data_IF_807342315231
#
_entry.id   IF_807342315231
#
_cell.length_a   1.000
_cell.length_b   1.000
_cell.length_c   1.000
_cell.angle_alpha   90.00
_cell.angle_beta   90.00
_cell.angle_gamma   90.00
#
_symmetry.space_group_name_H-M   'P 1'
#
loop_
_entity.id
_entity.type
_entity.pdbx_description
1 polymer ?
#
# COMPACT_ATOMS: atom_id res chain seq x y z
N UNK A 1 -8.55 12.89 -29.79
CA UNK A 1 -8.06 11.45 -29.70
C UNK A 1 -6.75 11.07 -29.55
N UNK A 2 -5.91 11.84 -30.91
CA UNK A 2 -4.33 11.58 -30.99
C UNK A 2 -3.77 12.15 -30.09
N UNK A 3 -3.85 13.25 -29.42
CA UNK A 3 -3.05 14.27 -28.02
C UNK A 3 -3.22 13.30 -27.14
N UNK A 4 -4.43 12.67 -26.61
CA UNK A 4 -4.40 12.11 -25.34
C UNK A 4 -3.57 10.93 -25.68
N UNK A 5 -3.37 9.72 -26.66
CA UNK A 5 -2.91 9.52 -27.12
C UNK A 5 -1.54 9.06 -26.48
N UNK A 6 -1.22 10.42 -27.32
CA UNK A 6 0.31 10.42 -27.11
C UNK A 6 0.81 10.90 -25.51
N UNK A 7 0.02 11.81 -25.06
CA UNK A 7 0.68 12.22 -23.86
C UNK A 7 0.48 10.71 -23.11
N UNK A 8 -0.44 9.95 -22.99
CA UNK A 8 -0.70 8.43 -22.16
C UNK A 8 0.45 7.17 -22.28
N UNK A 9 0.90 7.18 -23.82
CA UNK A 9 2.26 7.18 -24.89
C UNK A 9 3.16 7.00 -23.67
N UNK A 10 3.54 8.43 -23.59
CA UNK A 10 4.41 8.97 -23.46
C UNK A 10 4.82 8.59 -21.55
N UNK A 11 3.90 8.66 -20.83
CA UNK A 11 3.89 8.81 -19.26
C UNK A 11 3.95 7.25 -18.78
N UNK A 12 3.70 6.26 -20.04
CA UNK A 12 3.19 5.28 -19.66
C UNK A 12 5.00 4.44 -20.22
N UNK A 13 5.48 4.77 -20.88
CA UNK A 13 7.28 4.30 -21.01
C UNK A 13 7.99 5.44 -20.01
N UNK A 14 7.79 6.48 -19.65
CA UNK A 14 7.89 6.91 -18.45
C UNK A 14 8.32 6.29 -17.45
N UNK A 15 7.33 5.74 -16.96
CA UNK A 15 6.63 4.85 -15.53
C UNK A 15 7.74 4.00 -16.00
N UNK A 16 7.39 3.02 -16.96
CA UNK A 16 8.22 1.59 -17.18
C UNK A 16 9.70 2.01 -16.84
N UNK A 17 10.05 3.17 -17.66
CA UNK A 17 11.66 3.19 -17.54
C UNK A 17 12.43 3.54 -15.75
N UNK A 18 11.48 3.58 -15.29
CA UNK A 18 11.75 4.40 -13.49
C UNK A 18 12.33 2.84 -12.85
N UNK A 19 13.63 3.36 -12.19
CA UNK A 19 14.10 2.52 -11.61
C UNK A 19 13.29 2.00 -10.26
N UNK A 20 13.02 2.70 -9.47
CA UNK A 20 11.84 2.96 -8.91
C UNK A 20 10.80 1.66 -8.58
N UNK A 21 9.69 1.82 -9.78
CA UNK A 21 9.08 0.37 -10.56
C UNK A 21 9.67 -0.39 -10.58
N UNK A 22 11.00 -0.66 -11.26
CA UNK A 22 11.35 -1.90 -11.08
C UNK A 22 11.62 -2.50 -9.70
N UNK A 23 12.44 -1.78 -8.84
CA UNK A 23 12.60 -2.41 -7.20
C UNK A 23 11.37 -2.54 -6.70
N UNK A 24 10.36 -1.43 -6.58
CA UNK A 24 8.82 -2.45 -5.75
C UNK A 24 8.38 -3.69 -6.58
N UNK A 25 8.49 -3.42 -7.95
CA UNK A 25 8.00 -5.01 -8.61
C UNK A 25 8.66 -6.42 -8.38
N UNK A 26 10.02 -6.11 -8.17
CA UNK A 26 11.14 -7.23 -7.55
C UNK A 26 10.84 -7.48 -6.09
N UNK A 27 10.76 -6.33 -5.81
CA UNK A 27 11.02 -6.66 -3.53
C UNK A 27 9.32 -7.66 -3.73
N UNK A 28 8.43 -7.17 -4.58
CA UNK A 28 6.69 -7.57 -4.66
C UNK A 28 7.24 -9.27 -5.05
N UNK A 29 8.04 -9.57 -5.89
CA UNK A 29 7.81 -10.85 -6.67
C UNK A 29 8.72 -12.02 -5.55
N UNK A 30 9.65 -11.21 -4.48
CA UNK A 30 10.59 -12.00 -3.43
C UNK A 30 9.59 -12.36 -2.29
N UNK A 31 8.47 -11.17 -1.94
CA UNK A 31 7.70 -11.54 -1.05
C UNK A 31 6.89 -12.45 -1.50
N UNK A 32 6.20 -12.66 -2.73
CA UNK A 32 5.52 -13.40 -3.15
C UNK A 32 5.72 -14.74 -3.12
N UNK A 33 7.30 -15.00 -3.34
CA UNK A 33 8.03 -16.51 -3.17
C UNK A 33 8.07 -17.13 -1.58
N UNK A 34 8.64 -15.71 -1.17
CA UNK A 34 8.30 -16.42 0.71
C UNK A 34 6.80 -16.27 1.10
N UNK A 35 6.10 -15.91 0.61
CA UNK A 35 4.73 -16.28 1.02
C UNK A 35 4.45 -17.72 1.38
N UNK A 36 5.27 -18.93 0.06
CA UNK A 36 5.24 -19.90 0.40
C UNK A 36 5.49 -20.67 1.88
N UNK A 37 6.80 -20.38 2.00
CA UNK A 37 7.26 -20.88 3.17
C UNK A 37 6.58 -20.31 4.66
N UNK A 38 6.19 -18.90 4.45
CA UNK A 38 5.39 -18.73 5.98
C UNK A 38 3.95 -19.09 5.47
N UNK A 39 3.53 -19.79 4.87
CA UNK A 39 2.42 -19.83 5.01
C UNK A 39 2.33 -21.45 5.64
N UNK A 40 3.08 -22.71 5.70
CA UNK A 40 3.33 -23.53 6.34
C UNK A 40 3.55 -23.43 7.94
N UNK A 41 3.12 -22.13 8.13
CA UNK A 41 3.47 -22.09 9.99
C UNK A 41 1.89 -22.22 10.83
N UNK A 42 0.89 -22.55 10.15
CA UNK A 42 -0.83 -22.69 10.48
C UNK A 42 -0.90 -23.77 11.58
N UNK A 43 -0.84 -23.31 12.83
CA UNK A 43 -1.22 -24.24 13.69
C UNK A 43 -2.64 -24.92 14.02
N UNK A 44 -3.13 -25.30 12.48
CA UNK A 44 -4.68 -25.81 12.37
C UNK A 44 -4.63 -27.19 12.39
N UNK A 45 -5.99 -28.06 12.95
CA UNK A 45 -6.52 -29.55 12.65
C UNK A 45 -5.79 -29.83 11.56
N UNK A 46 -6.64 -29.30 10.76
CA UNK A 46 -6.15 -29.76 8.91
C UNK A 46 -5.44 -28.58 8.38
N UNK A 47 -4.13 -29.25 8.70
CA UNK A 47 -2.83 -28.54 8.28
C UNK A 47 -3.08 -27.99 6.73
N UNK A 48 -3.29 -29.10 5.93
CA UNK A 48 -2.94 -29.25 4.22
C UNK A 48 -3.75 -28.31 3.48
N UNK A 49 -5.32 -28.18 4.14
CA UNK A 49 -6.52 -27.16 3.72
C UNK A 49 -6.00 -25.75 4.14
N UNK A 50 -5.85 -25.26 5.54
CA UNK A 50 -5.32 -24.42 6.11
C UNK A 50 -4.65 -23.65 6.24
N UNK A 51 -3.32 -24.14 5.65
CA UNK A 51 -1.87 -23.72 4.94
C UNK A 51 -2.47 -22.83 3.80
N UNK A 52 -2.69 -23.89 2.47
CA UNK A 52 -3.15 -23.71 1.51
C UNK A 52 -3.50 -21.84 1.36
N UNK A 53 -4.95 -22.31 1.97
CA UNK A 53 -5.89 -21.04 2.18
C UNK A 53 -5.01 -19.73 2.51
N UNK A 54 -4.49 -20.28 3.72
CA UNK A 54 -3.21 -18.85 4.06
C UNK A 54 -2.73 -18.53 3.43
N UNK A 55 -2.00 -19.44 2.26
CA UNK A 55 -0.82 -19.22 1.08
C UNK A 55 -1.81 -18.22 0.17
N UNK A 56 -3.28 -18.64 -0.28
CA UNK A 56 -3.62 -17.65 -1.50
C UNK A 56 -4.18 -16.66 -0.76
N UNK A 57 -4.89 -16.13 0.86
CA UNK A 57 -5.48 -15.32 1.53
C UNK A 57 -3.88 -14.04 1.33
N UNK A 58 -3.07 -14.47 1.96
CA UNK A 58 -1.95 -13.86 2.36
C UNK A 58 -0.98 -13.27 0.67
N UNK A 59 -0.84 -14.07 -0.27
CA UNK A 59 -0.66 -13.87 -1.83
C UNK A 59 -1.52 -12.38 -2.42
N UNK A 60 -2.90 -12.57 -2.36
CA UNK A 60 -3.57 -11.49 -2.95
C UNK A 60 -3.80 -10.21 -1.50
N UNK A 61 -3.36 -10.47 -0.74
CA UNK A 61 -3.05 -9.41 0.12
C UNK A 61 -2.06 -8.47 -0.55
N UNK A 62 -0.83 -9.57 -0.26
CA UNK A 62 0.66 -8.74 -0.90
C UNK A 62 0.16 -8.21 -2.14
N UNK A 63 -0.56 -9.01 -3.09
CA UNK A 63 -0.46 -8.17 -4.64
C UNK A 63 -1.51 -6.96 -3.91
N UNK A 64 -2.36 -6.60 -3.25
CA UNK A 64 -3.25 -5.36 -3.11
C UNK A 64 -2.39 -3.84 -2.61
N UNK A 65 -1.45 -4.74 -0.94
CA UNK A 65 -0.21 -3.97 -0.74
C UNK A 65 0.51 -3.43 -1.49
N UNK A 66 1.03 -4.28 -2.67
CA UNK A 66 2.44 -3.80 -3.50
C UNK A 66 1.82 -3.06 -4.18
N UNK A 67 0.72 -3.49 -5.07
CA UNK A 67 0.23 -2.32 -6.35
C UNK A 67 -0.27 -1.51 -5.66
N UNK A 68 -0.78 -0.70 -4.38
CA UNK A 68 -0.71 0.09 -4.27
C UNK A 68 0.75 1.34 -4.06
N UNK A 69 1.48 0.54 -3.34
CA UNK A 69 2.96 1.13 -3.12
C UNK A 69 3.42 1.18 -4.13
N UNK A 70 3.38 0.65 -5.76
CA UNK A 70 3.51 0.98 -7.01
C UNK A 70 2.87 1.89 -7.48
N UNK A 71 1.67 1.84 -7.24
CA UNK A 71 0.64 3.12 -7.77
C UNK A 71 1.38 4.47 -6.85
N UNK A 72 1.04 4.68 -6.04
CA UNK A 72 1.59 6.07 -4.98
C UNK A 72 2.61 6.24 -5.37
N UNK A 73 3.97 5.40 -5.80
CA UNK A 73 5.60 5.79 -6.21
C UNK A 73 5.15 6.10 -7.64
N UNK A 74 5.02 5.41 -8.42
CA UNK A 74 4.40 6.02 -9.60
C UNK A 74 3.71 7.08 -9.85
N UNK A 75 2.69 7.07 -9.58
CA UNK A 75 1.70 8.69 -10.01
C UNK A 75 2.60 9.67 -9.56
N UNK A 76 3.60 9.31 -7.65
CA UNK A 76 4.04 10.97 -7.60
C UNK A 76 5.47 11.16 -8.33
N UNK A 77 6.21 10.06 -8.89
CA UNK A 77 7.23 10.14 -9.54
C UNK A 77 7.09 11.02 -10.88
N UNK A 78 5.73 10.39 -11.77
CA UNK A 78 5.11 11.64 -13.10
C UNK A 78 4.99 12.59 -12.97
N UNK A 79 3.58 13.07 -11.65
CA UNK A 79 3.51 14.23 -11.70
C UNK A 79 4.19 15.31 -10.61
N UNK A 80 4.54 14.80 -9.49
CA UNK A 80 5.44 15.64 -8.62
C UNK A 80 7.14 16.26 -9.56
N UNK A 81 7.63 15.10 -10.32
CA UNK A 81 9.19 15.74 -11.07
C UNK A 81 8.61 16.15 -11.95
N UNK A 82 7.73 16.43 -12.65
CA UNK A 82 7.25 17.58 -13.32
C UNK A 82 6.92 18.73 -13.17
N UNK A 83 6.35 19.14 -12.01
CA UNK A 83 6.40 19.55 -11.43
C UNK A 83 7.57 20.75 -10.84
N UNK A 84 8.29 19.91 -10.37
CA UNK A 84 9.57 20.79 -9.70
C UNK A 84 10.52 20.64 -10.42
N UNK A 85 10.84 20.25 -11.76
CA UNK A 85 11.29 20.70 -13.01
C UNK A 85 11.07 21.83 -13.65
N UNK A 86 9.77 22.29 -13.21
CA UNK A 86 9.25 23.31 -14.21
C UNK A 86 8.78 22.98 -15.91
N UNK A 87 8.76 21.61 -15.94
CA UNK A 87 8.84 20.97 -17.24
C UNK A 87 6.67 20.90 -17.89
N UNK A 88 5.70 20.95 -16.50
CA UNK A 88 4.75 21.00 -16.52
C UNK A 88 3.69 22.16 -17.60
N UNK A 89 4.95 23.83 -17.43
CA UNK A 89 5.06 24.66 -17.55
C UNK A 89 4.87 25.02 -19.21
N UNK A 90 5.14 24.04 -19.60
CA UNK A 90 6.45 23.65 -20.96
C UNK A 90 5.30 22.84 -21.62
N UNK A 91 4.62 22.31 -21.96
CA UNK A 91 3.51 21.89 -22.18
C UNK A 91 2.12 22.16 -22.22
N UNK A 92 1.89 23.31 -21.32
CA UNK A 92 0.43 23.67 -21.14
C UNK A 92 0.65 25.12 -22.22
N UNK A 93 1.82 25.55 -22.61
CA UNK A 93 1.89 26.23 -23.46
C UNK A 93 1.17 26.03 -25.07
N UNK A 94 1.45 24.28 -25.46
CA UNK A 94 0.54 24.15 -26.14
C UNK A 94 -1.07 23.88 -26.11
N UNK A 95 -2.06 24.54 -26.91
CA UNK A 95 -3.68 24.23 -26.97
C UNK A 95 -3.68 23.06 -26.63
N UNK A 96 -3.37 22.42 -24.97
CA UNK A 96 -3.99 21.04 -24.62
C UNK A 96 -5.05 21.44 -23.33
N UNK A 97 -5.68 20.94 -23.68
CA UNK A 97 -7.02 21.02 -22.50
C UNK A 97 -6.39 20.62 -20.98
N UNK A 98 -6.33 21.12 -19.99
CA UNK A 98 -5.58 20.75 -18.67
C UNK A 98 -6.72 19.27 -18.01
N UNK A 99 -7.61 18.97 -18.95
CA UNK A 99 -8.62 17.87 -18.18
C UNK A 99 -7.78 16.71 -19.16
N UNK A 100 -7.58 16.63 -20.52
CA UNK A 100 -7.09 16.11 -21.56
C UNK A 100 -5.65 15.39 -21.02
N UNK A 101 -4.58 16.56 -20.62
CA UNK A 101 -3.34 15.77 -20.34
C UNK A 101 -3.29 15.41 -18.64
N UNK A 102 -4.59 15.95 -17.73
CA UNK A 102 -4.28 15.10 -16.54
C UNK A 102 -4.86 13.64 -16.49
N UNK A 103 -5.95 13.42 -17.50
CA UNK A 103 -6.18 12.23 -18.02
C UNK A 103 -5.49 10.84 -18.73
N UNK A 104 -4.72 12.09 -19.28
CA UNK A 104 -4.20 11.58 -20.69
C UNK A 104 -3.01 10.75 -19.40
N UNK A 105 -2.23 11.63 -18.39
CA UNK A 105 -1.55 10.51 -17.38
C UNK A 105 -1.89 9.84 -16.62
N UNK A 106 -3.24 9.72 -16.35
CA UNK A 106 -3.66 8.68 -15.33
C UNK A 106 -4.03 7.69 -16.23
N UNK A 107 -4.02 7.61 -17.38
CA UNK A 107 -3.85 6.33 -18.23
C UNK A 107 -3.00 6.26 -18.23
N UNK A 108 -2.07 6.59 -18.41
CA UNK A 108 -0.24 5.93 -18.56
C UNK A 108 0.16 4.99 -17.48
N UNK A 109 -0.13 6.22 -16.00
CA UNK A 109 0.44 5.37 -14.83
C UNK A 109 -0.98 4.17 -14.79
N UNK A 110 -1.83 4.18 -14.46
CA UNK A 110 -3.25 3.21 -14.65
C UNK A 110 -2.36 2.13 -15.36
N UNK A 111 -2.31 2.21 -16.71
CA UNK A 111 -1.76 1.22 -17.53
C UNK A 111 -0.61 0.42 -17.06
N UNK A 112 0.70 1.35 -16.21
CA UNK A 112 1.59 0.84 -16.28
C UNK A 112 1.85 -0.03 -14.53
N UNK A 113 0.87 0.49 -13.88
CA UNK A 113 0.80 -0.35 -12.92
C UNK A 113 0.05 -1.15 -12.97
N UNK A 114 -1.02 -1.39 -13.59
CA UNK A 114 -1.87 -2.56 -13.71
C UNK A 114 -1.04 -3.63 -14.60
N UNK A 115 0.28 -3.63 -15.32
CA UNK A 115 0.91 -4.35 -16.17
C UNK A 115 2.09 -5.03 -15.02
N UNK A 116 2.48 -4.13 -13.76
CA UNK A 116 3.86 -4.84 -12.47
C UNK A 116 2.55 -5.58 -11.84
N UNK A 117 1.21 -5.04 -11.49
CA UNK A 117 0.39 -6.19 -10.68
C UNK A 117 -0.17 -7.59 -11.70
N UNK A 118 -0.05 -7.10 -13.11
CA UNK A 118 -0.14 -8.70 -13.78
C UNK A 118 0.94 -9.28 -14.02
N UNK A 119 2.48 -8.31 -13.76
CA UNK A 119 3.14 -9.59 -13.93
C UNK A 119 3.20 -10.10 -12.19
N UNK A 120 3.23 -9.63 -10.97
CA UNK A 120 3.21 -10.50 -10.44
C UNK A 120 1.88 -11.34 -9.23
N UNK A 121 0.59 -11.10 -10.32
CA UNK A 121 -0.29 -12.17 -10.29
C UNK A 121 -0.21 -12.93 -10.78
N UNK A 122 1.13 -13.36 -12.33
CA UNK A 122 1.49 -14.55 -12.69
C UNK A 122 2.52 -15.53 -11.67
N UNK A 123 3.48 -14.53 -10.83
CA UNK A 123 4.30 -15.24 -10.16
C UNK A 123 3.20 -15.72 -8.57
N UNK A 124 2.13 -15.54 -8.92
CA UNK A 124 1.06 -15.94 -7.44
C UNK A 124 0.73 -16.82 -7.67
N UNK A 125 0.01 -16.95 -9.04
CA UNK A 125 -0.85 -17.80 -9.62
C UNK A 125 0.24 -18.93 -9.57
N UNK A 126 1.75 -18.98 -10.12
CA UNK A 126 2.34 -20.38 -10.48
C UNK A 126 2.83 -20.47 -8.44
N UNK A 127 2.85 -19.89 -7.90
CA UNK A 127 3.43 -19.71 -6.24
C UNK A 127 2.01 -20.96 -5.70
N UNK A 128 0.68 -20.72 -5.51
CA UNK A 128 -0.51 -20.63 -5.66
C UNK A 128 -0.23 -22.12 -6.00
N UNK A 129 -0.15 -22.84 -7.21
CA UNK A 129 0.20 -23.59 -8.21
C UNK A 129 0.95 -24.98 -7.32
N UNK A 130 2.13 -24.76 -6.98
CA UNK A 130 2.76 -25.38 -6.47
C UNK A 130 2.69 -25.87 -4.73
N UNK A 131 2.01 -25.02 -3.99
CA UNK A 131 1.14 -25.63 -3.12
C UNK A 131 2.11 -25.34 -1.88
N UNK A 132 1.44 -25.21 -0.99
CA UNK A 132 2.82 -25.41 0.24
C UNK A 132 3.28 -26.58 1.19
N UNK A 133 4.27 -27.21 1.20
CA UNK A 133 4.72 -28.07 1.91
C UNK A 133 4.93 -28.34 3.57
N UNK A 134 3.47 -28.78 3.56
CA UNK A 134 3.41 -29.00 5.42
C UNK A 134 4.59 -30.29 5.89
N UNK A 135 4.70 -31.65 5.07
CA UNK A 135 4.51 -32.89 5.24
C UNK A 135 6.06 -32.95 4.47
N UNK A 136 7.08 -33.70 4.87
CA UNK A 136 8.32 -33.84 4.36
C UNK A 136 8.39 -35.62 2.71
N UNK A 137 6.44 -35.71 2.90
CA UNK A 137 6.54 -36.81 2.07
C UNK A 137 5.63 -36.06 0.70
N UNK A 138 5.25 -34.26 1.22
CA UNK A 138 5.06 -34.19 -0.13
C UNK A 138 5.33 -33.49 -1.39
N UNK A 139 5.61 -34.32 -2.41
CA UNK A 139 6.36 -33.68 -3.22
C UNK A 139 6.40 -32.59 -4.43
N UNK A 140 7.63 -31.95 -4.69
CA UNK A 140 7.59 -30.67 -4.88
C UNK A 140 7.01 -30.37 -6.46
N UNK A 141 6.70 -29.68 -6.71
CA UNK A 141 6.19 -29.34 -8.08
C UNK A 141 7.15 -28.64 -9.28
N UNK A 142 8.30 -29.59 -9.60
CA UNK A 142 9.29 -29.32 -9.77
C UNK A 142 9.28 -28.33 -11.31
N UNK A 143 8.00 -28.78 -12.21
CA UNK A 143 7.85 -28.05 -13.74
C UNK A 143 7.90 -26.71 -13.49
N UNK A 144 6.71 -26.01 -12.22
CA UNK A 144 6.80 -24.51 -11.62
C UNK A 144 7.95 -24.12 -11.25
N UNK A 145 8.86 -24.51 -10.63
CA UNK A 145 10.27 -24.17 -10.17
C UNK A 145 10.92 -23.71 -11.53
N UNK A 146 10.79 -25.24 -12.26
CA UNK A 146 11.87 -25.18 -13.06
C UNK A 146 11.20 -23.62 -14.51
N UNK A 147 10.63 -24.04 -14.51
CA UNK A 147 9.93 -23.19 -15.71
C UNK A 147 9.78 -21.62 -15.35
N UNK A 148 9.12 -21.31 -13.83
CA UNK A 148 9.06 -20.00 -13.29
C UNK A 148 10.09 -19.53 -13.26
N UNK A 149 11.32 -20.42 -12.44
CA UNK A 149 13.05 -19.68 -12.33
C UNK A 149 13.81 -19.43 -13.56
N UNK A 150 13.39 -20.49 -14.81
CA UNK A 150 14.13 -20.42 -15.72
C UNK A 150 13.79 -19.04 -16.84
N UNK A 151 12.36 -18.62 -16.39
CA UNK A 151 11.51 -17.87 -17.04
C UNK A 151 11.96 -16.26 -16.82
N UNK A 152 12.29 -15.99 -15.40
CA UNK A 152 12.93 -15.26 -14.26
C UNK A 152 13.68 -14.74 -14.89
N UNK A 153 14.70 -16.14 -14.48
CA UNK A 153 16.38 -15.59 -14.79
C UNK A 153 16.61 -15.70 -16.41
N UNK A 154 16.00 -15.41 -16.97
CA UNK A 154 16.19 -15.10 -18.75
C UNK A 154 15.88 -13.99 -19.34
N UNK A 155 14.49 -13.85 -18.33
CA UNK A 155 14.54 -12.21 -18.80
C UNK A 155 15.34 -11.02 -17.99
N UNK A 156 15.92 -11.89 -16.62
CA UNK A 156 16.89 -11.11 -16.20
C UNK A 156 18.44 -10.92 -17.07
N UNK A 157 18.95 -11.84 -17.58
CA UNK A 157 19.89 -11.97 -18.59
C UNK A 157 19.71 -11.61 -19.95
N UNK A 158 18.55 -11.56 -20.54
CA UNK A 158 18.29 -10.94 -21.66
C UNK A 158 17.87 -9.45 -21.85
N UNK A 159 17.85 -8.94 -20.74
CA UNK A 159 17.69 -7.39 -20.51
C UNK A 159 18.40 -7.05 -20.36
N UNK A 160 19.84 -7.59 -19.00
CA UNK A 160 21.03 -7.13 -19.01
C UNK A 160 22.11 -7.28 -20.49
N UNK A 161 21.81 -8.47 -21.70
CA UNK A 161 22.50 -8.48 -22.07
C UNK A 161 21.74 -7.14 -22.98
N UNK A 162 21.03 -7.18 -23.45
CA UNK A 162 20.46 -6.01 -24.46
C UNK A 162 20.91 -4.41 -23.69
N UNK A 163 20.47 -4.39 -22.22
CA UNK A 163 21.27 -2.88 -22.19
C UNK A 163 22.41 -2.51 -22.62
N UNK A 164 23.60 -3.97 -22.53
CA UNK A 164 25.12 -4.10 -22.61
C UNK A 164 25.25 -3.65 -24.52
N UNK A 165 24.34 -4.90 -24.97
CA UNK A 165 24.37 -4.69 -26.76
C UNK A 165 23.80 -3.82 -27.72
N UNK A 166 23.18 -3.07 -26.88
CA UNK A 166 22.07 -2.03 -27.24
C UNK A 166 21.60 -0.91 -27.08
N UNK A 167 22.13 -1.04 -25.80
CA UNK A 167 21.29 0.43 -24.61
C UNK A 167 20.17 0.29 -24.52
N UNK A 168 19.79 -0.58 -24.85
CA UNK A 168 17.80 -0.53 -24.02
C UNK A 168 17.84 0.01 -23.15
N UNK A 169 16.79 0.63 -22.25
CA UNK A 169 16.51 0.91 -21.01
C UNK A 169 16.18 -0.71 -19.94
N UNK A 170 17.24 -1.04 -19.35
CA UNK A 170 17.25 -2.44 -19.01
C UNK A 170 15.92 -2.38 -18.18
N UNK A 171 15.50 -1.76 -17.17
CA UNK A 171 14.04 -1.73 -16.58
C UNK A 171 12.85 -1.91 -17.51
N UNK A 172 13.08 -1.53 -18.42
CA UNK A 172 11.60 -1.70 -19.60
C UNK A 172 12.30 -2.94 -20.20
N UNK A 173 13.03 -3.01 -20.47
CA UNK A 173 13.17 -4.39 -21.41
C UNK A 173 12.97 -5.33 -20.66
N UNK A 174 13.27 -5.95 -19.45
CA UNK A 174 13.27 -6.50 -18.59
C UNK A 174 11.73 -6.81 -18.33
N UNK A 175 10.66 -5.51 -18.43
CA UNK A 175 9.21 -5.89 -17.46
C UNK A 175 8.45 -6.72 -19.25
N UNK A 176 8.96 -6.23 -20.43
CA UNK A 176 8.82 -6.61 -21.59
C UNK A 176 8.83 -8.05 -21.60
N UNK A 177 10.28 -8.54 -21.75
CA UNK A 177 10.30 -9.84 -21.57
C UNK A 177 10.07 -11.01 -20.54
N UNK A 178 10.40 -10.20 -19.18
CA UNK A 178 9.16 -11.15 -18.64
C UNK A 178 7.88 -11.24 -18.22
N UNK A 179 7.17 -10.45 -18.59
CA UNK A 179 5.63 -10.60 -19.16
C UNK A 179 5.55 -11.86 -19.91
N UNK A 180 5.89 -11.64 -21.33
CA UNK A 180 5.99 -12.29 -22.14
C UNK A 180 6.50 -13.76 -21.68
N UNK A 181 7.64 -14.12 -21.28
CA UNK A 181 8.42 -15.14 -20.38
C UNK A 181 7.57 -15.99 -19.41
N UNK A 182 6.68 -15.10 -17.97
CA UNK A 182 6.25 -15.23 -17.26
C UNK A 182 4.67 -15.98 -17.53
N UNK A 183 4.44 -15.21 -19.04
CA UNK A 183 2.84 -15.90 -19.40
C UNK A 183 2.94 -17.23 -19.98
N UNK A 184 3.93 -17.23 -21.00
CA UNK A 184 4.35 -18.20 -21.32
C UNK A 184 4.65 -19.77 -20.35
N UNK A 185 5.58 -19.21 -19.38
CA UNK A 185 5.26 -20.49 -17.99
C UNK A 185 4.09 -21.01 -17.77
N UNK A 186 3.24 -20.02 -17.63
CA UNK A 186 2.16 -20.30 -16.84
C UNK A 186 1.57 -20.87 -17.33
N UNK A 187 1.63 -20.41 -19.03
CA UNK A 187 0.56 -20.96 -20.36
C UNK A 187 0.81 -22.56 -20.56
N UNK A 188 2.60 -23.05 -19.87
CA UNK A 188 2.67 -24.31 -20.07
C UNK A 188 2.49 -25.18 -18.90
N UNK A 189 2.90 -24.37 -17.93
CA UNK A 189 2.71 -24.99 -16.45
C UNK A 189 1.04 -25.48 -16.82
N UNK A 190 0.18 -24.93 -17.40
CA UNK A 190 -1.63 -25.11 -17.11
C UNK A 190 -1.90 -26.14 -17.99
N UNK A 191 -1.02 -27.18 -19.01
CA UNK A 191 -1.11 -28.11 -19.55
C UNK A 191 0.07 -29.31 -18.77
N UNK A 192 0.93 -28.76 -18.00
CA UNK A 192 2.05 -29.96 -17.07
C UNK A 192 1.46 -29.98 -15.99
N UNK A 193 1.57 -31.03 -15.61
CA UNK A 193 1.30 -31.71 -13.97
C UNK A 193 2.61 -31.87 -13.38
N UNK A 194 2.61 -32.31 -12.05
CA UNK A 194 3.04 -32.86 -11.38
C UNK A 194 4.33 -33.76 -12.11
N UNK A 195 5.55 -34.16 -11.68
CA UNK A 195 6.43 -35.23 -12.74
C UNK A 195 6.40 -34.83 -14.41
N UNK A 196 6.18 -33.61 -14.86
CA UNK A 196 5.88 -33.59 -16.53
C UNK A 196 4.57 -34.41 -17.34
N UNK A 197 3.85 -34.72 -16.42
CA UNK A 197 3.41 -35.43 -17.20
C UNK A 197 1.59 -34.43 -17.79
N UNK A 198 1.45 -34.87 -19.30
CA UNK A 198 0.35 -33.51 -19.65
C UNK A 198 -0.80 -34.10 -18.99
N UNK A 199 -1.77 -32.89 -18.55
CA UNK A 199 -3.09 -32.98 -17.94
C UNK A 199 -4.04 -31.55 -18.67
N UNK A 200 -5.00 -32.16 -19.05
CA UNK A 200 -5.79 -30.85 -19.22
C UNK A 200 -5.86 -29.75 -19.07
N UNK A 201 -5.51 -28.66 -19.72
CA UNK A 201 -5.83 -27.58 -19.96
C UNK A 201 -6.72 -27.25 -18.69
N UNK A 202 -5.89 -26.45 -17.51
CA UNK A 202 -6.37 -26.15 -16.47
C UNK A 202 -7.02 -26.32 -15.02
N UNK A 203 -6.36 -27.67 -14.94
CA UNK A 203 -6.34 -28.76 -14.31
C UNK A 203 -5.37 -28.74 -13.19
N UNK A 204 -6.10 -27.34 -11.97
CA UNK A 204 -5.41 -27.63 -10.57
C UNK A 204 -4.95 -25.61 -10.51
N UNK A 205 -5.35 -24.67 -11.54
CA UNK A 205 -6.02 -23.51 -11.46
C UNK A 205 -7.04 -23.13 -11.01
N UNK A 206 -7.76 -22.85 -10.32
CA UNK A 206 -8.79 -22.40 -9.20
C UNK A 206 -9.15 -21.78 -9.98
N UNK A 207 -10.59 -21.23 -11.43
CA UNK A 207 -11.13 -20.13 -11.50
C UNK A 207 -11.22 -18.72 -10.64
N UNK A 208 -12.01 -19.15 -9.57
CA UNK A 208 -11.94 -18.34 -8.50
C UNK A 208 -10.83 -17.38 -8.12
N UNK A 209 -9.69 -18.03 -7.82
CA UNK A 209 -8.56 -17.56 -7.83
C UNK A 209 -8.01 -16.65 -9.07
N UNK A 210 -8.60 -16.66 -10.24
CA UNK A 210 -7.92 -16.10 -11.29
C UNK A 210 -9.46 -14.87 -10.93
N UNK A 211 -10.41 -14.56 -10.76
CA UNK A 211 -11.16 -13.81 -10.47
C UNK A 211 -11.19 -12.65 -9.18
N UNK A 212 -10.09 -13.07 -8.37
CA UNK A 212 -9.54 -12.73 -7.41
C UNK A 212 -8.51 -11.95 -7.46
N UNK A 213 -7.54 -12.02 -8.63
CA UNK A 213 -6.28 -11.25 -9.50
C UNK A 213 -7.52 -10.19 -10.12
N UNK A 214 -8.42 -10.72 -10.54
CA UNK A 214 -9.04 -9.61 -11.71
C UNK A 214 -9.73 -8.53 -10.43
N UNK A 215 -10.11 -8.33 -9.16
CA UNK A 215 -10.62 -8.00 -8.47
C UNK A 215 -9.87 -7.14 -7.60
N UNK A 216 -8.71 -7.77 -7.50
CA UNK A 216 -7.06 -6.63 -6.96
C UNK A 216 -6.89 -5.87 -7.89
N UNK A 217 -6.65 -6.35 -8.97
CA UNK A 217 -6.43 -5.38 -10.15
C UNK A 217 -7.57 -4.20 -10.35
N UNK A 218 -8.53 -4.45 -9.97
CA UNK A 218 -9.84 -3.59 -10.00
C UNK A 218 -9.49 -2.75 -8.81
N UNK A 219 -9.08 -2.54 -7.57
CA UNK A 219 -8.84 -1.76 -6.19
C UNK A 219 -7.59 -1.26 -6.52
N UNK A 220 -7.08 -2.04 -7.58
CA UNK A 220 -5.58 -1.11 -7.09
C UNK A 220 -5.05 -0.05 -8.36
N UNK A 221 -6.39 -0.09 -9.10
CA UNK A 221 -6.89 1.43 -10.21
C UNK A 221 -7.50 2.52 -9.53
N UNK A 222 -8.07 2.11 -7.83
CA UNK A 222 -9.10 2.87 -7.31
C UNK A 222 -7.39 3.53 -6.54
N UNK A 223 -6.56 2.94 -6.23
CA UNK A 223 -5.34 3.34 -5.32
C UNK A 223 -4.58 3.90 -6.55
N UNK A 224 -4.60 4.05 -7.90
CA UNK A 224 -3.93 5.30 -8.76
C UNK A 224 -4.85 6.15 -9.48
N UNK A 225 -5.82 6.28 -9.39
CA UNK A 225 -7.15 7.13 -9.84
C UNK A 225 -6.08 8.31 -8.23
N UNK A 226 -6.41 7.97 -7.12
CA UNK A 226 -6.43 8.36 -5.93
C UNK A 226 -5.18 8.90 -5.48
N UNK A 227 -4.28 7.93 -5.87
CA UNK A 227 -2.52 8.67 -6.33
C UNK A 227 -2.30 9.84 -7.16
N UNK A 228 -2.43 9.74 -8.20
CA UNK A 228 -2.85 10.41 -9.41
C UNK A 228 -3.53 12.15 -8.70
N UNK A 229 -4.73 11.95 -7.74
CA UNK A 229 -5.34 13.06 -7.77
C UNK A 229 -4.85 13.96 -6.93
N UNK A 230 -4.16 13.22 -5.74
CA UNK A 230 -3.73 14.18 -4.84
C UNK A 230 -2.05 14.10 -4.95
N UNK A 231 -1.26 13.70 -5.65
CA UNK A 231 -0.42 14.21 -6.57
C UNK A 231 -0.17 15.41 -7.33
N UNK A 232 -1.60 15.99 -7.56
CA UNK A 232 -1.34 17.53 -8.23
C UNK A 232 -1.45 18.38 -7.25
N UNK A 233 -1.50 18.04 -5.30
CA UNK A 233 -1.27 19.08 -4.56
C UNK A 233 0.26 18.52 -4.08
N UNK A 234 -0.02 17.59 -3.55
CA UNK A 234 0.77 17.00 -2.13
C UNK A 234 2.03 16.40 -3.38
N UNK A 235 3.35 16.45 -2.19
CA UNK A 235 4.47 16.00 -2.52
C UNK A 235 4.19 14.22 -2.06
N UNK A 236 5.53 13.54 -3.00
CA UNK A 236 5.53 11.48 -2.91
C UNK A 236 5.25 11.31 -1.47
N UNK A 237 6.21 11.86 -0.17
CA UNK A 237 5.18 10.83 0.96
C UNK A 237 4.03 11.21 1.41
N UNK A 238 3.86 12.71 1.30
CA UNK A 238 1.73 12.82 1.21
C UNK A 238 1.22 11.93 0.38
N UNK A 239 1.34 11.58 -1.03
CA UNK A 239 0.52 10.87 -1.75
C UNK A 239 0.66 9.23 -1.06
N UNK A 240 1.46 9.17 -0.79
CA UNK A 240 1.82 7.75 0.09
C UNK A 240 0.96 7.48 1.21
N UNK A 241 1.42 8.43 2.15
CA UNK A 241 0.12 8.39 3.69
C UNK A 241 -1.33 8.37 3.31
N UNK A 242 -1.79 9.27 1.89
CA UNK A 242 -3.13 9.56 1.72
C UNK A 242 -3.33 8.03 0.96
N UNK A 243 -2.96 7.01 0.26
CA UNK A 243 -2.75 6.42 -0.15
C UNK A 243 -3.26 5.11 0.85
N UNK A 244 -2.24 5.00 1.77
CA UNK A 244 -2.06 4.00 3.03
C UNK A 244 -3.16 4.72 3.67
N UNK A 245 -3.53 5.63 3.86
CA UNK A 245 -4.66 6.05 5.01
C UNK A 245 -6.07 5.25 4.58
N UNK A 246 -6.30 5.52 2.82
CA UNK A 246 -7.69 5.12 2.00
C UNK A 246 -7.35 3.60 2.07
N UNK A 247 -6.60 2.42 1.90
CA UNK A 247 -6.47 1.39 1.98
C UNK A 247 -6.87 0.57 3.76
N UNK A 248 -6.11 1.37 4.85
CA UNK A 248 -6.88 1.37 6.01
C UNK A 248 -8.57 1.14 6.55
N UNK A 249 -8.33 2.60 5.61
CA UNK A 249 -10.28 2.86 6.10
C UNK A 249 -10.93 2.04 5.14
N UNK A 250 -10.45 1.77 4.09
CA UNK A 250 -11.30 1.06 3.10
C UNK A 250 -11.51 -0.64 3.50
N UNK A 251 -10.08 -1.13 3.77
CA UNK A 251 -10.38 -2.60 4.62
C UNK A 251 -11.06 -2.65 5.56
N UNK A 252 -11.04 -1.46 6.54
CA UNK A 252 -11.48 -1.30 7.84
C UNK A 252 -13.07 -0.69 7.70
N UNK A 253 -13.86 -0.65 6.26
CA UNK A 253 -14.94 0.43 6.22
C UNK A 253 -16.11 -0.43 6.38
N UNK A 254 -16.58 -1.97 6.65
CA UNK A 254 -17.36 -3.12 7.26
C UNK A 254 -17.72 -2.89 8.50
N UNK A 255 -16.63 -3.04 9.21
CA UNK A 255 -16.11 -3.14 10.33
C UNK A 255 -16.88 -1.16 11.09
N UNK A 256 -16.13 -0.33 10.77
CA UNK A 256 -16.45 0.99 10.85
C UNK A 256 -17.76 1.55 10.78
N UNK A 257 -18.99 1.19 9.28
CA UNK A 257 -20.05 1.23 9.43
C UNK A 257 -20.88 0.29 9.49
N UNK A 258 -20.54 -0.75 9.69
CA UNK A 258 -21.71 -2.10 9.67
C UNK A 258 -22.91 -1.73 11.02
N UNK A 259 -22.18 -0.34 12.14
CA UNK A 259 -22.85 -0.74 13.61
C UNK A 259 -23.68 0.64 14.20
N UNK A 260 -23.38 1.21 13.35
CA UNK A 260 -23.59 2.96 13.47
C UNK A 260 -24.88 3.86 12.55
N UNK A 261 -25.62 2.81 11.83
CA UNK A 261 -26.66 3.50 10.57
C UNK A 261 -27.15 4.68 10.80
N UNK A 262 -27.51 4.99 12.55
CA UNK A 262 -28.04 6.04 12.63
C UNK A 262 -28.27 7.49 12.75
N UNK A 263 -26.45 7.70 12.85
CA UNK A 263 -25.47 8.87 12.58
C UNK A 263 -25.56 9.48 10.90
N UNK A 264 -26.10 10.54 10.84
CA UNK A 264 -25.94 11.38 9.73
C UNK A 264 -24.82 11.46 8.87
N UNK A 265 -23.75 11.67 9.57
CA UNK A 265 -22.16 12.61 9.53
C UNK A 265 -21.68 11.21 9.10
N UNK A 266 -21.94 10.20 9.92
CA UNK A 266 -20.90 8.79 9.53
C UNK A 266 -21.82 8.63 8.28
N UNK A 267 -23.06 8.07 8.15
CA UNK A 267 -23.43 7.94 6.70
C UNK A 267 -22.94 8.92 5.45
N UNK A 268 -22.58 10.31 5.54
CA UNK A 268 -22.10 10.83 4.72
C UNK A 268 -20.69 10.87 4.65
N UNK A 269 -19.76 10.27 5.18
CA UNK A 269 -18.24 9.70 5.71
C UNK A 269 -18.19 8.32 4.91
N UNK A 270 -19.36 7.75 4.84
CA UNK A 270 -19.33 6.30 4.30
C UNK A 270 -19.38 6.04 2.79
N UNK A 271 -19.97 7.29 1.91
CA UNK A 271 -20.18 7.80 0.67
C UNK A 271 -18.40 8.17 0.22
N UNK A 272 -17.79 8.50 1.02
CA UNK A 272 -16.11 9.23 0.70
C UNK A 272 -15.01 7.98 0.64
N UNK A 273 -15.09 7.42 1.34
CA UNK A 273 -14.22 5.83 2.05
C UNK A 273 -14.92 4.61 1.07
N UNK A 274 -13.96 4.53 0.23
CA UNK A 274 -14.48 3.48 -0.45
C UNK A 274 -13.78 2.02 0.02
N UNK A 275 -15.04 1.08 -0.12
CA UNK A 275 -15.26 -0.27 0.76
C UNK A 275 -14.30 -0.56 -0.19
N UNK A 276 -12.95 -1.15 0.27
CA UNK A 276 -12.12 -2.08 -0.49
C UNK A 276 -12.47 -3.94 0.00
N UNK A 277 -13.27 -4.28 0.92
CA UNK A 277 -13.48 -5.75 1.59
C UNK A 277 -14.86 -5.78 -0.02
N UNK A 278 -15.00 -5.11 -0.71
CA UNK A 278 -15.98 -5.68 -1.58
C UNK A 278 -14.96 -6.27 -2.73
N UNK A 279 -13.88 -6.17 -3.08
CA UNK A 279 -12.62 -6.42 -3.65
C UNK A 279 -11.76 -7.61 -3.05
N UNK A 280 -12.21 -7.76 -1.69
CA UNK A 280 -11.94 -8.94 -1.42
C UNK A 280 -12.16 -10.04 -0.85
N UNK A 281 -11.77 -11.40 -1.62
CA UNK A 281 -12.25 -12.39 -1.58
C UNK A 281 -11.84 -13.64 -0.69
N UNK A 282 -11.10 -12.97 0.67
CA UNK A 282 -10.58 -13.51 1.46
C UNK A 282 -11.76 -14.31 2.35
N UNK A 283 -12.78 -13.71 2.43
CA UNK A 283 -14.10 -14.04 2.95
C UNK A 283 -14.60 -15.52 2.80
N UNK A 284 -14.98 -15.40 1.24
CA UNK A 284 -15.83 -16.40 0.80
C UNK A 284 -14.55 -17.84 0.40
N UNK A 285 -13.25 -17.06 -0.14
CA UNK A 285 -12.42 -18.44 0.11
C UNK A 285 -12.06 -18.98 1.17
N UNK A 286 -12.19 -18.73 2.20
CA UNK A 286 -11.61 -19.31 3.59
C UNK A 286 -12.81 -20.42 4.22
N UNK A 287 -14.54 -19.85 4.05
CA UNK A 287 -15.09 -20.95 4.59
C UNK A 287 -15.92 -21.37 2.97
N UNK A 288 -15.04 -22.67 2.80
CA UNK A 288 -15.37 -23.91 1.87
C UNK A 288 -16.33 -24.88 2.09
N UNK A 289 -17.65 -24.48 3.30
CA UNK A 289 -18.50 -25.18 4.07
C UNK A 289 -19.94 -24.90 3.89
N UNK A 290 -19.92 -23.13 3.17
CA UNK A 290 -21.69 -23.01 2.54
C UNK A 290 -21.61 -22.58 1.81
N UNK A 291 -22.06 -22.81 0.50
CA UNK A 291 -22.17 -22.14 -0.79
C UNK A 291 -20.84 -21.54 -1.08
N UNK A 292 -20.14 -22.00 -2.10
CA UNK A 292 -19.45 -21.32 -3.13
C UNK A 292 -20.83 -20.22 -3.59
N UNK A 293 -20.63 -19.15 -3.54
CA UNK A 293 -20.40 -18.00 -4.20
C UNK A 293 -19.22 -17.82 -5.09
N UNK A 294 -19.72 -19.37 -5.98
CA UNK A 294 -18.94 -18.71 -7.58
C UNK A 294 -19.18 -17.23 -7.50
N UNK A 295 -17.96 -16.53 -7.61
CA UNK A 295 -18.32 -15.25 -8.27
C UNK A 295 -18.95 -15.08 -9.12
N UNK A 296 -19.78 -14.64 -9.41
CA UNK A 296 -21.20 -15.00 -10.33
C UNK A 296 -20.59 -13.53 -11.38
N UNK A 297 -20.32 -14.19 -12.82
CA UNK A 297 -20.00 -12.91 -13.20
C UNK A 297 -21.09 -11.34 -13.25
N UNK A 298 -21.97 -11.43 -12.35
CA UNK A 298 -23.03 -10.31 -12.43
C UNK A 298 -22.40 -9.66 -11.27
N UNK A 299 -21.84 -10.36 -9.93
CA UNK A 299 -21.05 -9.71 -8.93
C UNK A 299 -19.41 -9.28 -9.99
N UNK A 300 -18.75 -9.91 -10.59
CA UNK A 300 -17.68 -8.95 -10.89
C UNK A 300 -18.28 -7.93 -11.82
N UNK A 301 -19.14 -7.72 -12.21
CA UNK A 301 -19.60 -6.66 -13.41
C UNK A 301 -19.77 -5.93 -12.72
N UNK A 302 -20.67 -5.68 -11.29
CA UNK A 302 -21.37 -4.51 -10.01
C UNK A 302 -19.97 -3.97 -9.59
N UNK A 303 -19.03 -5.09 -9.16
CA UNK A 303 -17.53 -4.61 -8.97
C UNK A 303 -16.78 -3.90 -9.63
N UNK A 304 -17.07 -4.00 -11.01
CA UNK A 304 -16.59 -3.18 -12.22
C UNK A 304 -17.42 -1.77 -12.12
N UNK A 305 -18.22 -1.57 -12.01
CA UNK A 305 -19.38 -0.72 -12.22
C UNK A 305 -18.88 0.06 -10.97
N UNK A 306 -18.65 -0.12 -9.76
CA UNK A 306 -18.44 0.26 -8.41
C UNK A 306 -16.96 0.58 -8.69
N UNK A 307 -15.86 0.20 -9.32
CA UNK A 307 -14.59 0.32 -9.67
C UNK A 307 -14.59 1.80 -10.40
N UNK A 308 -15.09 2.01 -11.46
CA UNK A 308 -15.26 2.82 -12.69
C UNK A 308 -16.18 3.75 -11.78
N UNK A 309 -17.28 3.58 -11.36
CA UNK A 309 -17.72 4.69 -10.52
C UNK A 309 -16.81 5.96 -9.51
N UNK A 310 -15.81 4.59 -8.74
CA UNK A 310 -14.95 5.86 -7.47
C UNK A 310 -13.78 6.46 -8.80
N UNK A 311 -13.07 5.51 -9.75
CA UNK A 311 -12.06 6.23 -10.12
C UNK A 311 -12.99 7.33 -11.03
N UNK A 312 -13.90 7.88 -11.42
CA UNK A 312 -14.55 8.49 -12.35
C UNK A 312 -15.11 10.15 -11.37
N UNK A 313 -15.03 9.31 -9.96
CA UNK A 313 -15.37 10.27 -8.99
C UNK A 313 -13.69 10.88 -8.50
N UNK A 314 -12.84 10.28 -8.07
CA UNK A 314 -11.31 10.63 -7.86
C UNK A 314 -11.10 11.55 -9.27
N UNK A 315 -10.83 11.05 -10.32
CA UNK A 315 -10.74 11.97 -11.65
C UNK A 315 -11.28 12.96 -11.95
N UNK A 316 -12.34 13.40 -11.42
CA UNK A 316 -13.25 14.36 -11.43
C UNK A 316 -12.69 15.19 -10.52
N UNK A 317 -12.34 14.85 -9.11
CA UNK A 317 -11.52 15.61 -8.04
C UNK A 317 -10.46 15.86 -8.12
N UNK A 318 -9.20 15.31 -9.24
CA UNK A 318 -8.24 15.54 -9.23
C UNK A 318 -8.23 16.25 -10.72
N UNK A 319 -9.18 16.51 -11.88
CA UNK A 319 -9.05 17.34 -12.70
C UNK A 319 -9.92 18.65 -12.06
N UNK A 320 -10.39 18.42 -10.77
CA UNK A 320 -11.12 20.12 -10.55
C UNK A 320 -9.62 20.71 -9.33
N UNK A 321 -8.88 19.61 -8.56
CA UNK A 321 -8.31 20.38 -7.55
C UNK A 321 -6.80 20.66 -9.31
N UNK A 322 -6.88 20.56 -10.22
CA UNK A 322 -5.61 20.87 -10.70
C UNK A 322 -5.91 22.14 -11.57
N UNK A 323 -7.12 22.47 -11.81
CA UNK A 323 -7.59 23.60 -12.67
C UNK A 323 -7.22 24.71 -11.56
N UNK A 324 -7.42 24.78 -10.56
CA UNK A 324 -7.14 25.94 -9.69
C UNK A 324 -5.39 25.89 -8.61
N UNK A 325 -4.47 24.84 -9.61
CA UNK A 325 -3.87 24.76 -9.51
C UNK A 325 -2.60 26.18 -10.11
N UNK A 326 -2.46 27.41 -9.80
CA UNK A 326 -1.80 28.60 -10.24
C UNK A 326 -0.30 27.78 -10.21
N UNK A 327 0.64 27.62 -10.69
CA UNK A 327 1.94 27.20 -10.94
C UNK A 327 2.71 28.16 -10.28
N UNK A 328 2.43 28.30 -8.62
CA UNK A 328 3.85 29.13 -7.83
C UNK A 328 5.17 28.22 -7.75
N UNK A 329 6.31 29.29 -8.04
CA UNK A 329 7.60 28.47 -7.73
C UNK A 329 7.43 28.43 -6.17
N UNK A 330 7.48 26.87 -5.96
CA UNK A 330 8.32 27.12 -4.16
C UNK A 330 9.46 27.34 -4.32
N UNK A 331 9.44 28.13 -3.91
CA UNK A 331 10.87 28.62 -3.21
C UNK A 331 11.26 27.58 -2.49
N UNK A 332 12.87 26.91 -2.67
CA UNK A 332 13.95 26.32 -1.96
C UNK A 332 12.80 25.21 -1.14
N UNK A 333 13.37 23.63 -1.61
CA UNK A 333 13.31 23.33 -0.32
C UNK A 333 14.20 21.84 -1.15
N UNK A 334 15.20 21.74 -0.71
CA UNK A 334 16.42 20.48 -1.56
C UNK A 334 15.63 19.11 -1.72
N UNK A 335 15.72 18.31 -3.00
CA UNK A 335 15.18 17.22 -3.15
C UNK A 335 15.84 15.84 -1.71
N UNK A 336 16.88 16.45 -1.09
CA UNK A 336 17.14 14.87 -0.23
C UNK A 336 16.18 15.26 1.38
N UNK A 337 15.32 14.13 2.13
CA UNK A 337 15.17 14.10 2.97
C UNK A 337 16.09 14.39 3.92
N UNK A 338 16.40 15.60 4.82
CA UNK A 338 17.12 15.80 5.97
C UNK A 338 16.54 14.91 7.42
N UNK A 339 17.42 14.85 8.01
CA UNK A 339 16.80 13.48 9.00
C UNK A 339 15.49 13.64 9.44
N UNK A 340 15.51 15.22 9.53
CA UNK A 340 14.89 16.19 9.92
C UNK A 340 13.28 15.81 9.44
N UNK A 341 13.24 15.87 8.01
CA UNK A 341 11.88 15.42 7.28
C UNK A 341 11.64 14.18 8.06
N UNK A 342 12.33 13.21 7.67
CA UNK A 342 12.07 11.42 7.83
C UNK A 342 11.48 11.78 9.20
N UNK A 343 11.91 12.18 10.63
CA UNK A 343 11.36 12.64 12.01
C UNK A 343 9.76 13.01 11.68
N UNK A 344 9.67 13.90 11.03
CA UNK A 344 8.47 15.02 11.09
C UNK A 344 7.47 13.68 10.20
N UNK A 345 7.82 13.30 9.24
CA UNK A 345 7.08 12.41 8.47
C UNK A 345 6.65 11.27 9.22
N UNK A 346 7.45 10.39 10.18
CA UNK A 346 6.95 9.50 11.42
C UNK A 346 6.34 10.10 12.03
N UNK A 347 6.30 10.87 12.45
CA UNK A 347 5.03 11.65 13.51
C UNK A 347 3.77 11.79 12.69
N UNK A 348 4.08 12.36 11.46
CA UNK A 348 2.55 12.96 10.96
C UNK A 348 1.76 11.06 10.69
N UNK A 349 2.55 9.94 10.57
CA UNK A 349 2.42 8.52 10.09
C UNK A 349 1.46 8.39 11.50
N UNK A 350 2.16 8.57 12.75
CA UNK A 350 1.60 8.36 14.43
C UNK A 350 0.64 8.76 14.39
N UNK A 351 0.40 10.48 14.20
CA UNK A 351 -0.97 11.44 14.08
C UNK A 351 -2.10 10.81 13.41
N UNK A 352 -1.64 10.03 12.32
CA UNK A 352 -3.09 9.43 11.28
C UNK A 352 -3.33 8.11 12.34
N UNK A 353 -2.23 7.41 12.95
CA UNK A 353 -2.42 6.00 13.42
C UNK A 353 -3.99 6.46 14.47
N UNK A 354 -2.95 7.32 15.55
CA UNK A 354 -4.02 7.92 16.42
C UNK A 354 -5.69 8.51 16.25
N UNK A 355 -5.69 8.84 14.89
CA UNK A 355 -7.18 9.34 14.60
C UNK A 355 -8.08 8.39 13.97
N UNK A 356 -6.75 7.30 13.03
CA UNK A 356 -7.78 5.79 13.10
C UNK A 356 -8.34 5.04 14.31
N UNK A 357 -7.48 4.90 15.24
CA UNK A 357 -7.47 4.45 16.06
C UNK A 357 -8.89 4.86 17.20
N UNK A 358 -8.76 6.48 16.80
CA UNK A 358 -9.83 7.10 17.98
C UNK A 358 -11.74 6.76 16.68
N UNK A 359 -11.20 6.93 15.55
CA UNK A 359 -12.47 6.36 14.69
C UNK A 359 -12.50 4.92 15.26
N UNK A 360 -11.72 3.95 15.50
CA UNK A 360 -12.33 2.30 15.22
C UNK A 360 -12.87 2.20 17.16
N UNK A 361 -12.19 3.27 18.22
CA UNK A 361 -12.79 3.22 19.04
C UNK A 361 -14.46 3.59 18.97
N UNK A 362 -15.15 4.18 18.22
CA UNK A 362 -16.13 5.12 18.12
C UNK A 362 -17.03 3.83 17.71
N UNK A 363 -16.60 2.47 16.93
CA UNK A 363 -17.21 1.36 16.44
C UNK A 363 -17.64 0.40 17.32
N UNK A 364 -16.57 0.72 18.89
CA UNK A 364 -16.64 -0.38 19.84
C UNK A 364 -18.43 -0.56 20.43
N UNK A 365 -18.59 -1.21 21.04
CA UNK A 365 -20.06 -1.13 21.84
C UNK A 365 -20.06 -0.48 23.14
N UNK A 366 -20.33 0.75 22.96
CA UNK A 366 -20.79 1.09 24.50
C UNK A 366 -20.18 2.51 23.49
N UNK A 367 -20.27 3.08 22.28
CA UNK A 367 -19.57 4.36 21.26
C UNK A 367 -20.32 5.49 22.22
N UNK A 368 -21.66 5.58 22.63
CA UNK A 368 -22.22 6.55 23.19
C UNK A 368 -22.34 7.13 24.72
N UNK A 369 -21.53 5.86 25.42
CA UNK A 369 -20.96 6.09 26.88
C UNK A 369 -19.61 7.36 26.68
N UNK A 370 -20.25 8.60 27.67
CA UNK A 370 -19.49 9.61 27.41
C UNK A 370 -17.88 9.52 27.72
N UNK A 371 -17.24 8.44 28.45
CA UNK A 371 -16.15 8.10 28.24
C UNK A 371 -15.51 7.79 27.19
N UNK A 372 -16.24 6.26 26.66
CA UNK A 372 -15.57 6.49 24.68
C UNK A 372 -15.72 7.48 24.08
N UNK A 373 -16.96 8.26 24.30
CA UNK A 373 -16.52 9.70 23.33
C UNK A 373 -15.42 11.10 24.16
N UNK A 374 -15.15 10.93 25.46
CA UNK A 374 -13.89 11.53 25.25
C UNK A 374 -12.80 11.28 25.02
N UNK A 375 -12.71 9.86 25.29
CA UNK A 375 -11.11 8.99 24.88
C UNK A 375 -10.91 9.40 23.24
N UNK A 376 -11.66 9.28 22.27
CA UNK A 376 -12.25 8.96 21.11
C UNK A 376 -11.83 10.65 20.60
N UNK A 377 -13.03 11.79 21.20
CA UNK A 377 -12.48 13.26 21.31
C UNK A 377 -10.81 12.90 21.42
N UNK A 378 -10.14 13.03 22.32
CA UNK A 378 -9.17 12.85 22.86
C UNK A 378 -8.00 12.51 22.66
N UNK A 379 -8.30 11.45 21.27
CA UNK A 379 -7.27 10.59 20.53
C UNK A 379 -7.15 11.69 19.47
N UNK A 380 -8.53 11.87 18.80
CA UNK A 380 -8.49 13.01 17.32
C UNK A 380 -8.08 14.05 17.66
N UNK A 381 -8.37 15.17 19.02
CA UNK A 381 -7.69 16.13 19.26
C UNK A 381 -6.04 16.15 19.18
N UNK A 382 -5.78 14.87 20.13
CA UNK A 382 -4.34 15.01 19.98
C UNK A 382 -3.79 14.13 19.07
N UNK A 383 -4.04 13.29 17.81
CA UNK A 383 -3.61 13.35 16.57
C UNK A 383 -3.99 14.37 15.25
N UNK A 384 -4.45 15.53 15.18
CA UNK A 384 -4.70 16.45 14.97
C UNK A 384 -3.99 18.05 15.43
N UNK A 385 -3.69 17.51 16.65
CA UNK A 385 -2.51 18.40 17.66
C UNK A 385 -0.98 17.72 16.67
N UNK A 386 -0.76 16.52 17.06
CA UNK A 386 0.54 15.79 16.64
C UNK A 386 0.59 16.16 15.18
N UNK A 387 -0.24 16.00 14.31
CA UNK A 387 -0.13 16.44 13.12
C UNK A 387 0.34 17.81 12.45
N UNK A 388 -0.56 18.64 13.24
CA UNK A 388 0.06 20.29 13.13
C UNK A 388 1.47 20.14 13.58
N UNK A 389 1.90 19.87 14.78
CA UNK A 389 2.72 20.38 15.06
C UNK A 389 4.53 19.48 14.53
N UNK A 390 4.17 18.08 13.73
CA UNK A 390 4.94 17.70 13.24
C UNK A 390 5.07 18.41 11.94
N UNK A 391 4.28 19.12 11.55
CA UNK A 391 3.77 19.99 10.23
C UNK A 391 4.99 21.13 10.57
N UNK A 392 4.66 21.81 12.07
CA UNK A 392 5.71 22.82 12.15
C UNK A 392 7.18 22.78 11.91
N UNK A 393 7.48 21.47 12.66
CA UNK A 393 8.73 20.96 13.04
C UNK A 393 9.11 20.56 11.56
N UNK A 394 8.66 20.17 10.76
CA UNK A 394 9.23 20.06 8.84
C UNK A 394 9.24 21.76 8.61
N UNK A 395 8.72 22.44 9.38
CA UNK A 395 8.80 23.91 8.78
C UNK A 395 10.18 24.89 9.16
N UNK A 396 10.67 24.18 9.98
CA UNK A 396 11.58 24.50 10.94
C UNK A 396 11.55 25.64 12.25
N UNK A 397 10.01 25.52 12.71
CA UNK A 397 9.15 26.88 13.45
C UNK A 397 10.43 26.77 15.02
N UNK A 398 11.14 27.35 15.26
CA UNK A 398 12.15 27.47 16.44
C UNK A 398 11.20 27.17 17.57
N UNK A 399 9.92 27.38 17.96
CA UNK A 399 8.82 26.96 18.65
C UNK A 399 8.87 24.88 18.85
N UNK A 400 8.82 25.08 17.64
CA UNK A 400 8.57 23.34 17.86
C UNK A 400 9.31 22.77 18.24
N UNK A 401 10.78 23.08 17.91
CA UNK A 401 12.57 21.96 18.85
C UNK A 401 12.05 22.56 20.47
N UNK A 402 11.48 23.58 21.24
CA UNK A 402 11.28 23.94 22.52
C UNK A 402 10.42 22.80 23.01
N UNK A 403 9.09 23.15 22.41
CA UNK A 403 7.82 22.13 22.64
C UNK A 403 8.57 20.78 22.45
N UNK A 404 9.19 19.76 21.15
CA UNK A 404 10.08 18.48 21.16
C UNK A 404 10.89 18.20 22.27
N UNK A 405 11.40 19.58 22.68
CA UNK A 405 12.79 19.30 23.84
C UNK A 405 11.57 18.89 25.41
N UNK A 406 10.94 19.31 25.59
CA UNK A 406 10.08 19.75 26.79
C UNK A 406 9.12 18.38 26.63
N UNK A 407 8.17 18.12 25.80
CA UNK A 407 7.51 16.59 25.47
C UNK A 407 8.55 15.69 26.13
N UNK A 408 9.81 15.67 25.50
CA UNK A 408 10.88 14.36 25.37
C UNK A 408 11.23 14.62 27.18
N UNK A 409 11.66 15.83 27.69
CA UNK A 409 11.54 16.26 29.03
C UNK A 409 10.34 15.76 30.31
N UNK A 410 9.44 15.31 29.46
CA UNK A 410 8.33 15.57 29.98
C UNK A 410 7.98 13.79 30.30
N UNK A 411 8.38 13.20 28.82
CA UNK A 411 8.37 11.53 28.47
C UNK A 411 9.54 10.93 29.68
N UNK A 412 10.82 11.88 29.74
CA UNK A 412 11.69 10.77 30.58
C UNK A 412 10.98 11.11 32.14
N UNK A 413 10.61 12.20 32.65
CA UNK A 413 10.30 12.92 33.66
C UNK A 413 9.23 11.42 34.32
N UNK A 414 8.14 11.15 33.25
CA UNK A 414 6.62 10.10 33.19
C UNK A 414 7.57 8.68 33.54
N UNK A 415 8.77 8.21 32.82
CA UNK A 415 9.09 7.31 32.87
C UNK A 415 9.85 6.84 34.13
N UNK A 416 10.91 8.09 34.96
CA UNK A 416 11.41 7.95 35.67
C UNK A 416 10.45 7.66 37.26
N UNK A 417 9.07 8.53 37.28
CA UNK A 417 8.11 8.02 38.38
C UNK A 417 7.20 6.90 38.31
N UNK A 418 7.31 6.56 37.16
CA UNK A 418 6.95 5.03 36.49
C UNK A 418 7.42 3.87 37.39
N UNK A 419 8.87 4.18 37.20
CA UNK A 419 10.05 3.24 38.19
C UNK A 419 9.71 3.45 39.11
N UNK A 420 9.87 4.31 39.72
CA UNK A 420 10.06 5.04 41.03
C UNK A 420 8.41 4.44 41.56
N UNK A 421 7.29 4.39 41.38
CA UNK A 421 6.01 3.70 41.69
C UNK A 421 6.25 2.32 41.92
N UNK A 422 6.57 1.88 40.90
CA UNK A 422 7.04 0.49 40.41
C UNK A 422 7.72 -0.07 41.79
N UNK A 423 8.78 0.63 41.81
CA UNK A 423 9.67 0.08 43.20
C UNK A 423 9.03 0.46 44.42
N UNK A 424 8.19 1.30 44.52
CA UNK A 424 6.97 1.56 45.73
C UNK A 424 5.94 0.42 46.07
N UNK A 425 5.60 -0.44 44.69
CA UNK A 425 4.55 -1.46 44.75
C UNK A 425 3.56 -0.61 44.78
N UNK A 426 2.99 0.01 44.40
CA UNK A 426 1.72 1.23 44.85
C UNK A 426 0.79 1.02 43.50
N UNK A 427 1.51 -0.22 42.31
CA UNK A 427 0.44 -0.30 40.79
C UNK A 427 -0.11 -1.67 41.07
N UNK A 428 -1.25 -1.52 41.71
CA UNK A 428 -2.00 -2.61 41.79
C UNK A 428 -2.21 -3.82 40.57
N UNK A 429 -2.44 -5.11 40.33
CA UNK A 429 -1.81 -5.85 39.62
C UNK A 429 -3.22 -6.45 38.37
N UNK A 430 -4.32 -5.93 38.33
CA UNK A 430 -5.35 -6.10 37.86
C UNK A 430 -5.80 -5.58 36.21
N UNK A 431 -5.30 -6.43 35.31
CA UNK A 431 -6.30 -6.38 33.57
C UNK A 431 -5.47 -6.67 32.64
N UNK A 432 -3.88 -6.39 32.94
CA UNK A 432 -3.25 -7.04 31.79
C UNK A 432 -1.61 -7.42 32.34
N UNK A 433 -1.28 -8.96 32.07
CA UNK A 433 -0.24 -9.58 32.48
C UNK A 433 1.28 -8.42 32.91
N UNK A 434 1.86 -8.98 33.51
CA UNK A 434 2.97 -8.10 34.48
C UNK A 434 4.03 -7.68 33.74
N UNK A 435 4.59 -8.96 32.55
CA UNK A 435 5.49 -8.63 31.86
C UNK A 435 5.59 -7.93 30.40
N UNK A 436 4.34 -7.95 29.96
CA UNK A 436 3.61 -7.28 28.40
C UNK A 436 3.90 -5.77 28.88
N UNK A 437 3.39 -5.21 30.10
CA UNK A 437 3.27 -3.84 30.45
C UNK A 437 4.52 -3.20 30.36
N UNK A 438 5.13 -4.25 31.26
CA UNK A 438 6.41 -3.37 31.56
C UNK A 438 7.50 -3.47 29.65
N UNK A 439 7.60 -4.00 29.12
CA UNK A 439 8.16 -4.23 27.30
C UNK A 439 7.85 -3.36 26.81
N UNK A 440 6.44 -2.88 26.63
CA UNK A 440 6.41 -1.77 25.96
C UNK A 440 5.80 -0.47 26.50
N UNK A 441 6.33 -0.27 27.64
CA UNK A 441 6.69 1.29 28.57
C UNK A 441 8.00 1.15 28.21
N UNK A 442 8.96 0.41 28.69
CA UNK A 442 10.42 0.67 28.23
C UNK A 442 10.59 0.83 27.08
N UNK A 443 9.88 -0.37 26.36
CA UNK A 443 10.28 -0.31 25.14
C UNK A 443 9.80 0.79 24.15
N UNK A 444 8.75 1.71 24.43
CA UNK A 444 8.48 3.14 23.77
C UNK A 444 9.15 4.30 24.33
N UNK A 445 9.44 4.14 25.63
CA UNK A 445 10.07 5.16 26.32
C UNK A 445 11.81 4.91 25.65
N UNK A 446 12.82 3.98 25.72
CA UNK A 446 14.14 3.75 25.09
C UNK A 446 14.07 4.04 23.53
N UNK A 447 13.18 3.43 22.94
CA UNK A 447 13.59 3.92 21.78
C UNK A 447 12.59 5.13 21.47
N UNK A 448 12.00 5.57 22.04
CA UNK A 448 11.31 7.08 21.98
C UNK A 448 12.71 8.50 22.46
N UNK A 449 12.91 8.24 23.03
CA UNK A 449 14.29 8.49 24.13
C UNK A 449 15.36 8.81 23.40
N UNK A 450 16.22 7.28 22.81
CA UNK A 450 17.10 7.02 22.13
C UNK A 450 17.39 7.19 20.34
N UNK A 451 15.91 7.42 20.13
CA UNK A 451 16.10 7.79 18.67
C UNK A 451 15.89 9.34 18.54
N UNK A 452 15.71 10.03 19.53
CA UNK A 452 15.03 11.74 19.28
C UNK A 452 16.66 11.97 19.88
N UNK A 453 16.64 11.27 21.33
CA UNK A 453 18.12 12.15 21.90
C UNK A 453 19.37 11.89 20.85
N UNK A 454 19.79 10.87 20.15
CA UNK A 454 20.75 11.13 18.61
C UNK A 454 20.57 11.90 17.60
N UNK A 455 19.49 12.32 17.20
CA UNK A 455 18.90 13.10 16.56
C UNK A 455 19.11 14.62 16.70
N UNK A 456 19.06 14.81 18.02
CA UNK A 456 18.74 16.48 18.45
C UNK A 456 19.92 17.35 18.20
N UNK A 457 21.67 16.97 18.32
CA UNK A 457 22.44 17.75 17.65
C UNK A 457 22.52 18.06 16.45
N UNK A 458 22.16 17.39 15.70
CA UNK A 458 22.13 17.66 13.85
C UNK A 458 21.02 17.76 13.75
N UNK A 459 20.03 18.31 14.52
CA UNK A 459 18.40 18.94 14.01
C UNK A 459 18.63 20.68 14.19
N UNK A 460 19.62 21.13 15.76
CA UNK A 460 20.22 22.29 15.76
C UNK A 460 20.24 23.05 14.53
N UNK A 461 21.44 22.47 13.69
CA UNK A 461 21.79 23.86 12.49
C UNK A 461 20.40 24.05 12.04
N UNK A 462 19.54 23.24 11.47
CA UNK A 462 18.13 23.47 10.78
C UNK A 462 17.54 24.01 10.96
N UNK A 463 17.18 24.62 12.42
CA UNK A 463 16.33 25.87 13.19
C UNK A 463 17.30 26.69 13.62
N UNK A 464 18.33 27.05 13.12
CA UNK A 464 19.07 28.40 13.32
C UNK A 464 18.50 29.93 12.60
#
# INVERSE_FOLDING_TARGET
>A
MTRFVSISRTTFLQTIRQPIYFVLTLVTLVVLVMTVPLSGWTMGGDYHKTDQRMLEAMGLATLLVSGLLISAFSASSVLTREIEDRTALTVISKPVSRATFFLGKFAGVALAVLLAVYLCSLIYLLTVRHRVMPAASDQLDFPVIVLGCSAFLLALLLAGAGNWWFNWSFTSSWLWLALALMTAAVGIVAFVGKEWVIIPFGEGIRPVLLQGVALVMMAVLIFVAAAVAVSTRLGQMMTLLVCVGLFLLGSWHQVLFARNQEAPLLNALRWLVPDLGVFDIQGPVTNYEEDARIVSFRFLGLALGYCLLYVGALLALGTALFQRRELESPSGSSALPSGVALLAWAGRGTALLAALWALALLSTPGALELRTLLTAGGLLAGGLAAWIFWGCFSRGARWSWYLASILLGALFVAGLTGLVLWKMGRLEPDLLGYNQRLFVVLGVVLCGVGSLAALLPRTRRHFK
#
